data_IF_709440364026
#
_entry.id   IF_709440364026
#
_cell.length_a   1.000
_cell.length_b   1.000
_cell.length_c   1.000
_cell.angle_alpha   90.00
_cell.angle_beta   90.00
_cell.angle_gamma   90.00
#
_symmetry.space_group_name_H-M   'P 1'
#
loop_
_entity.id
_entity.type
_entity.pdbx_description
1 polymer ?
#
# COMPACT_ATOMS: atom_id res chain seq x y z
N UNK A 1 4.58 6.24 26.87
CA UNK A 1 2.83 6.12 26.06
C UNK A 1 2.64 4.71 25.76
N UNK A 2 1.46 3.85 26.66
CA UNK A 2 0.80 2.92 26.30
C UNK A 2 1.26 2.25 24.84
N UNK A 3 1.84 0.87 24.71
CA UNK A 3 2.38 0.76 23.40
C UNK A 3 1.40 0.19 22.47
N UNK A 4 1.53 0.80 21.28
CA UNK A 4 0.77 0.20 20.31
C UNK A 4 0.29 -1.43 20.41
N UNK A 5 -0.98 -1.58 20.20
CA UNK A 5 -1.36 -3.29 20.51
C UNK A 5 -0.71 -4.13 19.70
N UNK A 6 0.19 -4.94 19.93
CA UNK A 6 0.67 -6.25 19.24
C UNK A 6 -0.26 -6.83 18.00
N UNK A 7 0.31 -6.94 16.87
CA UNK A 7 -0.71 -7.63 15.51
C UNK A 7 -1.67 -8.38 15.87
N UNK A 8 -1.29 -9.43 16.79
CA UNK A 8 -1.93 -11.02 16.90
C UNK A 8 -3.09 -10.73 18.05
N UNK A 9 -3.92 -8.82 18.41
CA UNK A 9 -4.39 -8.52 18.86
C UNK A 9 -5.85 -8.35 18.53
N UNK A 10 -5.51 -7.95 17.20
CA UNK A 10 -6.77 -7.10 16.28
C UNK A 10 -7.74 -8.07 15.98
N UNK A 11 -8.71 -7.88 16.10
CA UNK A 11 -10.24 -9.10 16.04
C UNK A 11 -10.65 -8.65 14.52
N UNK A 12 -9.97 -9.14 13.58
CA UNK A 12 -10.41 -8.79 11.84
C UNK A 12 -11.37 -9.52 11.05
N UNK A 13 -12.27 -10.06 12.19
CA UNK A 13 -12.78 -11.51 11.77
C UNK A 13 -14.60 -10.93 12.30
N UNK A 14 -14.98 -9.91 12.55
CA UNK A 14 -16.60 -9.47 12.79
C UNK A 14 -17.41 -10.48 12.29
N UNK A 15 -18.45 -11.51 12.80
CA UNK A 15 -18.94 -12.52 12.62
C UNK A 15 -18.34 -13.81 11.45
N UNK A 16 -16.88 -14.05 11.88
CA UNK A 16 -16.69 -15.12 11.81
C UNK A 16 -15.66 -14.80 10.26
N UNK A 17 -16.16 -14.48 9.17
CA UNK A 17 -15.19 -13.89 8.13
C UNK A 17 -14.54 -13.10 8.31
N UNK A 18 -12.84 -13.26 7.90
CA UNK A 18 -11.69 -12.81 8.09
C UNK A 18 -11.55 -11.76 6.40
N UNK A 19 -11.39 -10.58 7.08
CA UNK A 19 -11.00 -9.68 5.37
C UNK A 19 -9.80 -9.96 4.67
N UNK A 20 -9.70 -10.28 4.08
CA UNK A 20 -9.03 -10.39 3.34
C UNK A 20 -8.86 -9.10 1.82
N UNK A 21 -7.36 -8.92 1.69
CA UNK A 21 -6.96 -7.89 1.06
C UNK A 21 -6.47 -7.77 -0.48
N UNK A 22 -6.92 -7.47 -1.41
CA UNK A 22 -6.16 -7.28 -2.64
C UNK A 22 -5.61 -5.83 -3.14
N UNK A 23 -4.35 -6.34 -2.71
CA UNK A 23 -3.13 -5.14 -2.99
C UNK A 23 -2.96 -4.90 -4.49
N UNK A 24 -3.03 -3.62 -5.22
CA UNK A 24 -2.90 -2.92 -6.43
C UNK A 24 -1.78 -2.18 -6.40
N UNK A 25 -0.77 -2.59 -7.50
CA UNK A 25 0.62 -1.93 -7.17
C UNK A 25 0.69 -1.63 -8.80
N UNK A 26 0.43 0.24 -9.34
CA UNK A 26 0.51 0.17 -10.71
C UNK A 26 2.23 0.63 -10.51
N UNK A 27 2.47 0.56 -11.83
CA UNK A 27 3.89 0.98 -12.01
C UNK A 27 4.38 1.59 -13.58
N UNK A 28 5.27 2.04 -13.65
CA UNK A 28 6.07 2.86 -15.14
C UNK A 28 7.15 3.30 -14.90
N UNK A 29 8.04 3.23 -15.95
CA UNK A 29 9.66 3.21 -15.52
C UNK A 29 9.67 2.94 -14.27
N UNK A 30 9.75 2.50 -13.42
CA UNK A 30 9.81 1.61 -12.38
C UNK A 30 10.98 0.71 -12.57
N UNK A 31 12.45 0.89 -11.56
CA UNK A 31 13.09 0.16 -11.45
C UNK A 31 13.19 -1.16 -10.60
N UNK A 32 13.86 -2.34 -11.68
CA UNK A 32 13.28 -3.61 -10.83
C UNK A 32 13.89 -3.53 -9.04
N UNK A 33 14.47 -3.07 -8.59
CA UNK A 33 14.92 -3.02 -6.93
C UNK A 33 13.91 -2.38 -6.53
N UNK A 34 13.14 -1.39 -6.76
CA UNK A 34 11.98 -1.12 -6.26
C UNK A 34 10.90 -1.91 -6.27
N UNK A 35 10.50 -2.37 -7.63
CA UNK A 35 9.64 -3.81 -7.76
C UNK A 35 9.47 -4.87 -7.07
N UNK A 36 10.46 -5.43 -6.95
CA UNK A 36 11.07 -6.78 -6.02
C UNK A 36 11.00 -6.12 -4.65
N UNK A 37 11.64 -5.50 -4.60
CA UNK A 37 11.86 -4.17 -3.05
C UNK A 37 10.23 -4.47 -2.54
N UNK A 38 9.31 -3.88 -2.98
CA UNK A 38 8.26 -3.68 -2.58
C UNK A 38 7.77 -5.27 -2.45
N UNK A 39 7.56 -6.29 -3.16
CA UNK A 39 6.86 -7.43 -3.21
C UNK A 39 7.53 -8.19 -2.03
N UNK A 40 8.85 -8.32 -1.97
CA UNK A 40 9.49 -9.27 -1.09
C UNK A 40 9.63 -8.58 0.79
N UNK A 41 9.23 -6.98 0.77
CA UNK A 41 8.65 -6.14 1.78
C UNK A 41 7.56 -7.35 2.51
N UNK A 42 6.08 -6.99 1.31
CA UNK A 42 4.87 -7.60 1.11
C UNK A 42 5.16 -8.98 1.52
N UNK A 43 5.31 -9.86 1.00
CA UNK A 43 5.72 -11.27 1.62
C UNK A 43 6.33 -11.62 2.57
N UNK A 44 7.46 -10.94 3.37
CA UNK A 44 7.59 -10.74 4.46
C UNK A 44 7.11 -10.65 5.77
N UNK A 45 6.76 -9.35 5.81
CA UNK A 45 5.72 -8.30 6.47
C UNK A 45 4.30 -8.82 6.92
N UNK A 46 3.82 -9.01 5.75
CA UNK A 46 2.40 -9.40 5.57
C UNK A 46 1.76 -10.84 6.00
N UNK A 47 0.95 -11.60 6.83
CA UNK A 47 0.41 -12.24 7.05
C UNK A 47 -0.04 -12.87 5.65
N UNK A 48 0.14 -14.32 5.15
CA UNK A 48 -0.35 -14.64 4.20
C UNK A 48 -1.66 -14.77 3.82
N UNK A 49 -2.50 -15.18 5.01
CA UNK A 49 -4.15 -15.43 4.89
C UNK A 49 -4.61 -14.34 5.13
N UNK A 50 -4.03 -12.99 4.84
CA UNK A 50 -4.69 -11.81 4.94
C UNK A 50 -4.87 -11.25 3.80
N UNK A 51 -4.42 -11.71 2.29
CA UNK A 51 -3.77 -11.64 0.99
C UNK A 51 -4.54 -12.76 0.02
N UNK A 52 -5.71 -12.13 -0.88
CA UNK A 52 -6.25 -12.91 -1.83
C UNK A 52 -5.34 -12.87 -2.80
N UNK A 53 -4.57 -11.37 -3.62
CA UNK A 53 -3.87 -11.06 -4.61
C UNK A 53 -2.84 -10.36 -4.55
N UNK A 54 -1.82 -9.76 -5.04
CA UNK A 54 -1.01 -8.75 -5.40
C UNK A 54 -1.36 -8.36 -7.16
N UNK A 55 -1.97 -7.31 -7.11
CA UNK A 55 -1.93 -6.76 -8.84
C UNK A 55 -0.93 -5.78 -9.02
N UNK A 56 -0.52 -6.05 -9.81
CA UNK A 56 0.84 -5.40 -10.62
C UNK A 56 -0.02 -5.00 -11.56
N UNK A 57 -0.08 -3.57 -11.92
CA UNK A 57 -0.35 -2.71 -13.26
C UNK A 57 0.80 -2.08 -13.96
N UNK A 58 1.27 -2.71 -14.65
CA UNK A 58 2.21 -2.17 -15.49
C UNK A 58 1.33 -1.04 -16.63
N UNK A 59 1.73 0.19 -16.47
CA UNK A 59 0.75 1.43 -17.26
C UNK A 59 1.66 1.77 -18.53
N UNK A 60 1.64 0.40 -19.65
CA UNK A 60 2.80 1.08 -20.88
C UNK A 60 3.82 0.88 -21.05
N UNK A 61 4.31 -0.19 -20.41
CA UNK A 61 5.82 -0.18 -20.11
C UNK A 61 6.56 -1.71 -20.91
N UNK A 62 7.74 -1.57 -21.58
CA UNK A 62 7.83 -2.36 -22.61
C UNK A 62 7.94 -3.65 -22.61
N UNK A 63 8.23 -3.93 -21.27
CA UNK A 63 8.45 -4.96 -20.07
C UNK A 63 7.58 -4.77 -18.69
N UNK A 64 6.62 -5.74 -18.61
CA UNK A 64 6.05 -5.91 -17.80
C UNK A 64 6.05 -6.84 -16.47
N UNK A 65 7.31 -7.46 -16.94
CA UNK A 65 7.97 -7.87 -15.99
C UNK A 65 7.25 -9.36 -15.24
N UNK A 66 6.17 -9.42 -15.94
CA UNK A 66 5.11 -10.45 -15.36
C UNK A 66 6.25 -11.90 -15.04
N UNK A 67 6.76 -12.48 -16.10
CA UNK A 67 7.52 -13.40 -15.60
C UNK A 67 8.30 -13.41 -13.96
N UNK A 68 8.94 -12.38 -14.09
CA UNK A 68 9.81 -12.21 -12.39
C UNK A 68 8.96 -12.07 -11.36
N UNK A 69 7.81 -11.09 -11.75
CA UNK A 69 6.96 -11.18 -10.70
C UNK A 69 6.03 -12.10 -10.12
N UNK A 70 5.42 -12.25 -11.33
CA UNK A 70 4.91 -13.96 -11.05
C UNK A 70 5.80 -15.08 -10.48
N UNK A 71 6.67 -15.41 -10.47
CA UNK A 71 8.23 -16.04 -9.89
C UNK A 71 8.29 -15.93 -8.41
N UNK A 72 7.63 -14.80 -7.88
CA UNK A 72 7.81 -14.67 -6.21
C UNK A 72 6.56 -14.87 -5.32
N UNK A 73 5.60 -15.04 -5.98
CA UNK A 73 4.37 -15.61 -5.45
C UNK A 73 3.00 -16.26 -6.51
N UNK A 74 2.55 -17.17 -6.03
CA UNK A 74 1.52 -17.44 -6.81
C UNK A 74 0.42 -16.41 -6.93
N UNK A 75 -0.02 -15.84 -6.05
CA UNK A 75 -0.73 -14.82 -5.32
C UNK A 75 -0.07 -13.30 -6.68
N UNK A 76 0.71 -13.32 -7.22
CA UNK A 76 0.79 -12.75 -8.28
C UNK A 76 -0.15 -12.68 -9.18
N UNK A 77 -0.50 -11.39 -9.20
CA UNK A 77 -1.51 -10.68 -11.23
C UNK A 77 -0.53 -9.57 -11.36
N UNK A 78 -0.75 -9.81 -13.26
CA UNK A 78 -0.01 -8.90 -13.83
C UNK A 78 -0.85 -8.16 -14.79
N UNK A 79 -0.89 -7.07 -14.79
CA UNK A 79 -1.82 -6.24 -15.58
C UNK A 79 -0.93 -5.12 -16.76
N UNK A 80 -0.11 -6.03 -17.94
CA UNK A 80 0.40 -5.18 -19.05
C UNK A 80 -0.62 -4.36 -19.85
N UNK A 81 -0.73 -3.14 -19.16
CA UNK A 81 -1.78 -2.04 -20.41
C UNK A 81 -0.39 -1.53 -21.36
N UNK A 82 -1.25 -2.22 -22.82
CA UNK A 82 -0.10 -1.42 -23.98
C UNK A 82 0.49 -0.07 -24.11
N UNK A 83 -0.23 0.83 -23.60
CA UNK A 83 0.19 2.16 -23.44
C UNK A 83 -0.51 3.37 -21.88
N UNK A 84 0.50 4.06 -21.85
CA UNK A 84 0.66 4.94 -20.82
C UNK A 84 -0.86 5.57 -20.78
N UNK A 85 -1.77 5.17 -19.64
CA UNK A 85 -3.20 5.30 -19.58
C UNK A 85 -3.46 6.25 -18.15
N UNK A 86 -1.88 6.49 -17.42
CA UNK A 86 -1.54 6.96 -16.18
C UNK A 86 -2.81 6.52 -14.90
N UNK A 87 -2.10 6.80 -13.76
CA UNK A 87 -1.92 6.23 -12.42
C UNK A 87 -3.48 5.57 -11.88
N UNK A 88 -4.25 6.59 -12.25
CA UNK A 88 -5.64 6.92 -11.53
C UNK A 88 -6.47 5.06 -12.51
N UNK A 89 -6.27 5.47 -13.93
CA UNK A 89 -6.71 4.48 -15.29
C UNK A 89 -6.03 3.22 -14.72
N UNK A 90 -4.79 3.20 -14.18
CA UNK A 90 -4.14 1.83 -13.93
C UNK A 90 -4.40 1.37 -12.53
N UNK A 91 -4.72 2.04 -11.62
CA UNK A 91 -5.05 1.97 -10.18
C UNK A 91 -7.22 1.17 -10.20
N UNK A 92 -8.05 1.71 -11.29
CA UNK A 92 -9.05 1.03 -11.79
C UNK A 92 -8.96 -0.11 -12.13
N UNK A 93 -8.35 -0.28 -13.35
CA UNK A 93 -7.84 -1.80 -14.08
C UNK A 93 -7.43 -2.87 -12.76
N UNK A 94 -6.39 -2.29 -12.40
CA UNK A 94 -6.60 -3.51 -11.09
C UNK A 94 -7.48 -3.42 -10.03
N UNK A 95 -8.60 -2.81 -9.34
CA UNK A 95 -9.65 -2.48 -8.80
C UNK A 95 -10.97 -3.75 -9.87
N UNK A 96 -10.84 -3.95 -10.83
CA UNK A 96 -11.90 -4.59 -11.58
C UNK A 96 -11.47 -5.84 -11.97
N UNK A 97 -10.12 -6.09 -11.42
CA UNK A 97 -9.74 -7.87 -11.34
C UNK A 97 -9.70 -8.29 -9.44
N UNK A 98 -9.66 -6.77 -8.99
CA UNK A 98 -9.41 -7.54 -7.39
C UNK A 98 -10.90 -8.13 -7.17
N UNK A 99 -10.58 -9.27 -6.10
CA UNK A 99 -11.45 -10.71 -5.87
C UNK A 99 -11.66 -10.57 -4.13
N UNK A 100 -10.63 -9.20 -3.43
CA UNK A 100 -10.93 -9.76 -2.22
C UNK A 100 -12.31 -8.24 -1.70
N UNK A 101 -12.51 -8.71 -0.45
CA UNK A 101 -13.44 -7.55 -0.07
C UNK A 101 -12.84 -6.22 0.38
N UNK A 102 -11.76 -5.76 0.65
CA UNK A 102 -10.83 -4.83 1.10
C UNK A 102 -9.43 -4.86 -0.32
N UNK A 103 -9.56 -3.02 -0.94
CA UNK A 103 -8.72 -2.80 -1.44
C UNK A 103 -7.58 -2.49 -0.69
N UNK A 104 -6.35 -2.69 -0.98
CA UNK A 104 -4.96 -1.53 -0.54
C UNK A 104 -4.12 -1.30 -1.98
N UNK A 105 -4.63 0.11 -1.76
CA UNK A 105 -3.76 1.10 -3.13
C UNK A 105 -1.80 1.24 -2.01
N UNK A 106 -0.73 0.64 -3.45
CA UNK A 106 -0.04 0.83 -2.90
C UNK A 106 0.96 1.33 -4.16
N UNK A 107 2.52 2.06 -4.04
CA UNK A 107 3.12 2.23 -4.61
C UNK A 107 4.46 1.36 -4.98
N UNK A 108 5.21 1.43 -6.22
CA UNK A 108 5.84 0.04 -6.37
C UNK A 108 7.10 0.61 -5.81
N UNK A 109 7.38 1.44 -5.28
CA UNK A 109 8.70 1.91 -4.27
C UNK A 109 8.56 2.03 -2.94
N UNK A 110 7.41 1.25 -2.30
CA UNK A 110 7.44 1.21 -1.07
C UNK A 110 7.94 -0.08 -0.07
N UNK A 111 8.59 0.20 1.08
CA UNK A 111 8.87 -0.86 1.92
C UNK A 111 7.57 -1.01 3.24
N UNK A 112 7.00 -1.83 3.34
CA UNK A 112 6.17 -2.22 4.85
C UNK A 112 6.84 -2.43 5.78
N UNK A 113 6.55 -2.62 6.90
CA UNK A 113 6.76 -2.55 8.55
C UNK A 113 6.14 -3.71 9.09
N UNK A 114 6.79 -4.44 9.97
CA UNK A 114 5.32 -5.89 11.30
C UNK A 114 4.44 -5.12 11.41
N UNK A 115 3.80 -5.01 11.20
CA UNK A 115 2.24 -4.91 11.57
C UNK A 115 1.50 -3.74 10.97
N UNK A 116 1.63 -3.92 10.14
CA UNK A 116 1.09 -2.39 8.78
C UNK A 116 -0.04 -2.72 8.65
N UNK A 117 -0.66 -3.85 8.28
CA UNK A 117 -1.27 -4.01 8.21
C UNK A 117 -3.31 -4.15 8.58
N UNK A 118 -2.82 -5.06 9.82
CA UNK A 118 -3.88 -5.34 10.62
C UNK A 118 -4.22 -4.22 11.38
N UNK A 119 -3.94 -3.12 12.16
CA UNK A 119 -4.49 -2.08 12.45
C UNK A 119 -5.17 -1.06 11.41
N UNK A 120 -5.12 -1.41 10.40
CA UNK A 120 -5.97 -0.49 9.38
C UNK A 120 -7.37 -1.29 8.73
N UNK A 121 -7.28 -3.16 8.37
CA UNK A 121 -8.24 -3.76 8.68
C UNK A 121 -9.02 -3.70 9.56
N UNK A 122 -8.64 -3.78 10.95
CA UNK A 122 -9.43 -3.51 12.63
C UNK A 122 -9.80 -2.11 11.94
N UNK A 123 -9.51 -1.19 11.62
CA UNK A 123 -10.18 0.07 11.50
C UNK A 123 -11.65 -0.47 10.61
N UNK A 124 -11.35 -0.73 9.61
CA UNK A 124 -12.64 -1.32 8.64
C UNK A 124 -13.61 -2.31 9.06
N UNK A 125 -13.12 -2.49 10.47
CA UNK A 125 -14.06 -3.92 11.05
C UNK A 125 -15.00 -3.26 12.28
N UNK A 126 -14.33 -1.55 12.29
CA UNK A 126 -15.08 -1.02 12.92
C UNK A 126 -16.23 -0.07 12.40
N UNK A 127 -15.80 0.52 11.37
CA UNK A 127 -16.67 1.22 10.44
C UNK A 127 -15.96 1.19 8.51
N UNK A 128 -17.11 0.19 8.21
CA UNK A 128 -17.15 -0.27 6.81
C UNK A 128 -16.84 1.58 5.56
N UNK A 129 -17.11 2.17 6.34
CA UNK A 129 -16.85 3.33 5.89
C UNK A 129 -15.78 4.46 5.74
N UNK A 130 -15.10 3.95 6.15
CA UNK A 130 -13.61 4.03 7.02
C UNK A 130 -12.47 4.18 5.54
N UNK A 131 -11.77 5.14 5.19
CA UNK A 131 -10.55 5.25 4.81
C UNK A 131 -9.32 5.24 5.62
N UNK A 132 -8.50 4.19 5.42
CA UNK A 132 -7.64 4.21 6.88
C UNK A 132 -6.22 4.19 5.89
N UNK A 133 -5.47 4.88 6.46
CA UNK A 133 -3.90 5.66 5.42
C UNK A 133 -3.13 5.03 6.52
N UNK A 134 -1.63 4.78 6.51
CA UNK A 134 -0.73 4.11 7.61
C UNK A 134 -0.11 5.86 7.58
N UNK A 135 1.22 5.49 8.58
CA UNK A 135 1.97 6.62 8.62
C UNK A 135 3.09 6.19 7.76
N UNK A 136 3.39 7.48 7.20
CA UNK A 136 4.30 7.23 6.04
C UNK A 136 5.78 7.63 6.40
N UNK A 137 6.69 6.55 6.42
CA UNK A 137 8.11 6.62 7.06
C UNK A 137 8.78 7.16 5.54
N UNK A 138 10.35 7.59 5.70
CA UNK A 138 10.81 8.00 4.25
C UNK A 138 12.56 7.25 4.18
N UNK A 139 12.02 6.84 2.79
CA UNK A 139 13.31 6.43 2.47
C UNK A 139 14.26 6.98 1.63
N UNK A 140 15.41 7.56 1.35
CA UNK A 140 16.10 8.52 0.86
C UNK A 140 16.12 8.16 -0.47
N UNK A 141 15.80 8.57 -1.51
CA UNK A 141 16.19 8.52 -2.85
C UNK A 141 17.68 7.96 -3.30
N UNK A 142 18.43 8.63 -2.61
CA UNK A 142 19.70 8.34 -2.65
C UNK A 142 20.10 6.95 -2.07
N UNK A 143 19.62 6.45 -0.95
CA UNK A 143 19.59 5.09 -0.63
C UNK A 143 18.58 3.84 -0.06
N UNK A 144 17.90 3.37 -0.83
CA UNK A 144 16.92 2.70 -0.52
C UNK A 144 16.88 1.50 0.32
N UNK A 145 18.54 1.47 1.05
CA UNK A 145 18.50 0.69 2.34
C UNK A 145 18.23 1.36 4.02
N UNK A 146 18.23 2.53 3.53
CA UNK A 146 17.94 3.94 4.84
C UNK A 146 16.84 3.95 5.20
N UNK A 147 16.37 4.45 6.38
CA UNK A 147 14.80 4.43 6.98
C UNK A 147 15.30 5.39 7.83
N UNK A 148 13.84 6.70 7.75
CA UNK A 148 13.70 7.24 8.73
C UNK A 148 12.31 7.62 8.76
N UNK A 149 12.39 7.84 10.32
CA UNK A 149 10.67 8.05 11.03
C UNK A 149 10.78 8.71 10.82
N UNK A 150 8.75 8.94 10.33
CA UNK A 150 8.19 10.21 10.69
C UNK A 150 7.61 10.43 11.70
N UNK A 151 7.50 11.71 12.15
CA UNK A 151 6.87 12.06 13.35
C UNK A 151 5.07 11.94 12.17
N UNK A 152 4.36 11.52 13.47
CA UNK A 152 2.80 11.75 13.25
C UNK A 152 2.20 12.83 12.32
N UNK A 153 1.88 12.93 10.99
CA UNK A 153 1.38 14.36 9.72
C UNK A 153 0.02 14.22 10.11
N UNK A 154 -0.47 15.36 9.77
CA UNK A 154 -1.57 15.65 9.07
C UNK A 154 -1.74 16.25 7.63
N UNK A 155 -2.57 15.53 6.62
CA UNK A 155 -2.74 16.08 5.36
C UNK A 155 -3.31 17.25 5.27
N UNK A 156 -3.01 18.17 4.68
CA UNK A 156 -4.25 19.23 4.30
C UNK A 156 -3.98 19.42 2.80
N UNK A 157 -4.85 20.66 2.35
CA UNK A 157 -4.53 21.23 1.31
C UNK A 157 -4.73 22.76 1.29
N UNK A 158 -3.62 23.22 0.63
CA UNK A 158 -3.37 25.06 0.14
C UNK A 158 -4.79 25.30 -1.04
N UNK A 159 -5.39 26.81 -0.59
CA UNK A 159 -5.69 27.02 -2.27
C UNK A 159 -5.48 26.97 -3.35
N UNK A 160 -4.20 27.07 -4.14
CA UNK A 160 -4.01 25.86 -4.76
C UNK A 160 -3.84 24.75 -5.05
N UNK A 161 -4.84 23.99 -4.50
CA UNK A 161 -5.11 22.16 -4.37
C UNK A 161 -3.86 21.44 -3.87
N UNK A 162 -2.52 22.11 -3.49
CA UNK A 162 -1.76 21.45 -3.34
C UNK A 162 -1.44 20.77 -2.09
N UNK A 163 -0.98 19.37 -1.73
CA UNK A 163 -0.85 18.48 -0.95
C UNK A 163 0.17 18.98 0.00
N UNK A 164 -0.13 19.09 1.41
CA UNK A 164 1.10 19.72 2.23
C UNK A 164 0.52 18.92 3.35
N UNK A 165 2.17 18.54 4.50
CA UNK A 165 1.30 17.82 6.01
C UNK A 165 2.00 18.79 6.76
N UNK A 166 1.35 19.27 7.93
CA UNK A 166 1.41 19.42 9.09
C UNK A 166 1.53 19.18 10.25
N UNK A 167 2.20 19.82 11.31
CA UNK A 167 2.59 19.28 12.81
C UNK A 167 1.21 19.85 13.63
N UNK A 168 0.50 18.45 13.74
CA UNK A 168 -0.65 19.13 14.48
C UNK A 168 -0.69 20.24 15.88
N UNK A 169 0.88 20.31 16.66
CA UNK A 169 1.31 21.20 17.38
C UNK A 169 1.19 22.88 17.14
N UNK A 170 0.74 22.52 15.76
CA UNK A 170 1.20 24.47 15.03
C UNK A 170 0.72 25.18 14.47
N UNK A 171 -0.82 24.88 14.84
CA UNK A 171 -1.95 25.74 14.51
C UNK A 171 -1.96 27.21 15.36
N UNK A 172 -0.93 28.50 14.82
CA UNK A 172 -0.46 29.18 14.99
C UNK A 172 -1.99 30.04 15.00
N UNK A 173 -2.75 30.17 15.80
CA UNK A 173 -3.95 31.60 15.75
C UNK A 173 -3.86 32.43 15.21
N UNK A 174 -4.04 32.21 14.10
CA UNK A 174 -4.17 33.99 13.22
C UNK A 174 -5.27 34.98 13.97
#
# INVERSE_FOLDING_TARGET
PKGCPKPDSYDLSPGGTKQTVSVIIPWLKESWQHLSGTMHALLHFTPDDLVEEYIFVSDGNEDSKEKELTALSAKVKVIALPERQGLIRAKMKGVEMAKAPVIVFMEAHCIVNHGWLEPLLHRLTLNDKTLAMPALDIIPQSNWHAYHKTPPIIWRYEWNLNLITGNPGRLKKG
#
